data_IF_076930562298
#
_entry.id   IF_076930562298
#
_cell.length_a   1.000
_cell.length_b   1.000
_cell.length_c   1.000
_cell.angle_alpha   90.00
_cell.angle_beta   90.00
_cell.angle_gamma   90.00
#
_symmetry.space_group_name_H-M   'P 1'
#
loop_
_entity.id
_entity.type
_entity.pdbx_description
1 polymer ?
#
# COMPACT_ATOMS: atom_id res chain seq x y z
N UNK A 1 -10.15 -19.40 11.75
CA UNK A 1 -9.81 -18.75 12.26
C UNK A 1 -9.31 -17.82 11.70
N UNK A 2 -9.48 -16.14 12.17
CA UNK A 2 -9.42 -15.09 11.10
C UNK A 2 -7.42 -15.03 10.94
N UNK A 3 -7.29 -15.21 9.63
CA UNK A 3 -5.84 -14.74 8.86
C UNK A 3 -5.24 -13.45 9.06
N UNK A 4 -6.05 -12.58 9.84
CA UNK A 4 -5.68 -11.23 9.50
C UNK A 4 -4.79 -10.94 10.89
N UNK A 5 -3.69 -10.30 9.58
CA UNK A 5 -2.01 -9.61 10.82
C UNK A 5 -3.09 -8.63 12.02
N UNK A 6 -3.32 -7.30 11.16
CA UNK A 6 -4.06 -6.61 11.47
C UNK A 6 -5.44 -5.73 11.56
N UNK A 7 -6.13 -5.66 12.87
CA UNK A 7 -7.45 -5.25 12.72
C UNK A 7 -7.60 -4.18 13.31
N UNK A 8 -8.55 -3.07 12.75
CA UNK A 8 -9.12 -1.84 13.06
C UNK A 8 -10.71 -2.53 14.06
N UNK A 9 -10.89 -2.52 15.22
CA UNK A 9 -12.33 -2.52 15.82
C UNK A 9 -13.06 -1.34 16.29
N UNK A 10 -13.90 -0.85 15.41
CA UNK A 10 -14.43 0.31 15.33
C UNK A 10 -14.11 1.45 15.64
N UNK A 11 -12.61 1.96 15.37
CA UNK A 11 -11.72 2.85 15.56
C UNK A 11 -12.44 4.01 15.31
N UNK A 12 -12.38 5.21 16.42
CA UNK A 12 -12.78 6.53 15.56
C UNK A 12 -11.46 7.37 16.42
N UNK A 13 -10.89 8.44 15.80
CA UNK A 13 -10.09 9.64 16.26
C UNK A 13 -10.43 10.54 15.67
N UNK A 14 -10.40 11.44 16.50
CA UNK A 14 -10.59 13.18 16.74
C UNK A 14 -9.07 14.00 16.89
N UNK A 15 -8.61 14.49 16.33
CA UNK A 15 -7.42 15.34 16.52
C UNK A 15 -7.86 16.03 16.99
N UNK A 16 -6.85 17.13 17.78
CA UNK A 16 -7.13 18.36 18.79
C UNK A 16 -7.88 19.72 18.49
N UNK A 17 -7.67 19.90 17.07
CA UNK A 17 -8.36 20.83 16.57
C UNK A 17 -9.71 20.82 16.46
N UNK A 18 -10.68 19.14 16.79
CA UNK A 18 -11.70 18.83 16.56
C UNK A 18 -11.80 18.14 15.14
N UNK A 19 -10.94 18.15 14.03
CA UNK A 19 -10.89 17.43 13.00
C UNK A 19 -11.04 15.71 13.53
N UNK A 20 -12.63 15.36 12.55
CA UNK A 20 -12.78 13.79 12.84
C UNK A 20 -12.52 12.95 11.38
N UNK A 21 -10.99 12.41 12.05
CA UNK A 21 -10.06 11.69 10.91
C UNK A 21 -10.71 10.16 10.73
N UNK A 22 -11.19 9.45 11.87
CA UNK A 22 -11.59 8.39 11.36
C UNK A 22 -13.32 8.32 12.57
N UNK A 23 -14.31 7.48 12.20
CA UNK A 23 -15.60 7.37 12.74
C UNK A 23 -16.16 5.84 12.35
N UNK A 24 -15.37 4.97 13.36
CA UNK A 24 -16.01 3.68 13.33
C UNK A 24 -15.65 3.23 12.24
N UNK A 25 -14.26 2.93 11.82
CA UNK A 25 -13.68 2.34 11.00
C UNK A 25 -13.14 1.24 11.88
N UNK A 26 -13.46 0.02 11.05
CA UNK A 26 -13.14 -1.70 11.17
C UNK A 26 -12.80 -2.26 9.73
N UNK A 27 -11.43 -2.74 10.09
CA UNK A 27 -10.93 -3.11 8.70
C UNK A 27 -10.04 -4.31 9.08
N UNK A 28 -9.90 -5.49 8.39
CA UNK A 28 -9.19 -6.60 8.58
C UNK A 28 -7.99 -6.21 7.74
N UNK A 29 -6.61 -6.55 7.61
CA UNK A 29 -5.95 -6.19 7.17
C UNK A 29 -5.30 -8.18 6.74
N UNK A 30 -5.21 -8.86 5.85
CA UNK A 30 -5.21 -10.44 5.67
C UNK A 30 -3.39 -10.26 5.68
N UNK A 31 -2.83 -11.44 6.58
CA UNK A 31 -1.69 -11.46 5.85
C UNK A 31 -1.56 -12.01 4.63
N UNK A 32 -0.24 -11.24 3.96
CA UNK A 32 0.34 -11.54 3.25
C UNK A 32 -0.32 -10.90 1.85
N UNK A 33 -1.28 -10.58 2.15
CA UNK A 33 -1.88 -9.42 0.87
C UNK A 33 -1.76 -8.51 0.18
N UNK A 34 -2.12 -8.28 -0.94
CA UNK A 34 -1.98 -6.49 -0.96
C UNK A 34 -3.03 -5.98 -1.16
N UNK A 35 -3.31 -5.48 0.08
CA UNK A 35 -4.20 -3.88 0.24
C UNK A 35 -3.99 -3.10 -0.56
N UNK A 36 -5.01 -1.91 -1.22
CA UNK A 36 -5.28 -0.86 -1.89
C UNK A 36 -6.15 0.21 -1.01
N UNK A 37 -5.85 1.15 -0.21
CA UNK A 37 -6.37 1.69 -0.09
C UNK A 37 -7.16 3.02 -0.39
N UNK A 38 -8.00 3.28 -0.89
CA UNK A 38 -8.34 4.48 -1.90
C UNK A 38 -9.61 5.08 -1.26
N UNK A 39 -9.92 6.46 -1.54
CA UNK A 39 -10.66 7.33 -1.29
C UNK A 39 -10.01 9.21 -1.46
N UNK A 40 -10.17 9.60 -1.72
CA UNK A 40 -10.71 11.30 -1.48
C UNK A 40 -9.20 11.34 -0.58
N UNK A 41 -8.65 12.88 -0.95
CA UNK A 41 -7.67 13.73 -0.01
C UNK A 41 -8.83 14.17 1.45
N UNK A 42 -8.29 13.63 2.48
CA UNK A 42 -9.15 13.70 3.65
C UNK A 42 -9.69 12.75 4.26
N UNK A 43 -10.11 11.56 3.46
CA UNK A 43 -10.72 10.70 3.44
C UNK A 43 -10.31 9.84 5.10
N UNK A 44 -9.50 10.00 5.98
CA UNK A 44 -9.27 9.46 6.67
C UNK A 44 -7.40 8.54 6.49
N UNK A 45 -7.38 8.13 5.18
CA UNK A 45 -6.06 6.91 4.72
C UNK A 45 -5.16 7.33 5.72
N UNK A 46 -4.54 8.71 5.64
CA UNK A 46 -3.29 8.73 6.60
C UNK A 46 -3.32 8.27 7.73
N UNK A 47 -4.50 8.69 8.82
CA UNK A 47 -5.23 8.62 9.67
C UNK A 47 -5.13 7.05 9.94
N UNK A 48 -5.82 6.42 9.48
CA UNK A 48 -5.48 4.86 9.42
C UNK A 48 -4.51 3.89 9.56
N UNK A 49 -3.38 4.45 8.57
CA UNK A 49 -1.95 4.25 8.60
C UNK A 49 -1.19 4.58 9.91
N UNK A 50 -1.29 5.41 10.42
CA UNK A 50 -0.82 6.28 11.69
C UNK A 50 -1.21 5.00 12.77
N UNK A 51 -2.63 4.58 12.75
CA UNK A 51 -3.04 3.90 13.76
C UNK A 51 -2.45 2.19 13.50
N UNK A 52 -2.25 1.73 12.38
CA UNK A 52 -1.94 0.72 12.24
C UNK A 52 -0.68 0.08 12.71
N UNK A 53 0.47 1.29 12.97
CA UNK A 53 1.98 1.49 13.19
C UNK A 53 2.02 1.95 14.63
N UNK A 54 0.37 2.71 15.25
CA UNK A 54 0.58 2.99 16.33
C UNK A 54 1.12 4.55 17.02
N UNK A 55 1.25 5.21 16.18
CA UNK A 55 1.91 6.29 16.14
C UNK A 55 0.32 7.45 16.55
N UNK A 56 -0.79 7.12 16.34
CA UNK A 56 -1.87 7.35 16.99
C UNK A 56 -2.83 6.13 17.28
N UNK A 57 -3.32 6.90 18.80
CA UNK A 57 -3.98 5.93 19.53
C UNK A 57 -5.81 6.46 19.26
N UNK A 58 -6.35 5.01 18.95
CA UNK A 58 -7.81 5.46 18.97
C UNK A 58 -8.46 6.51 20.15
N UNK A 59 -9.44 7.27 19.71
CA UNK A 59 -10.27 7.92 20.90
C UNK A 59 -11.43 6.82 21.45
N UNK A 60 -11.97 5.88 20.31
CA UNK A 60 -12.73 4.92 20.82
C UNK A 60 -12.36 4.10 19.58
N UNK A 61 -12.90 2.69 20.35
CA UNK A 61 -12.28 1.40 19.70
C UNK A 61 -11.01 0.95 19.80
N UNK A 62 -10.45 0.05 18.95
CA UNK A 62 -9.22 -0.75 19.08
C UNK A 62 -8.54 -1.42 18.12
N UNK A 63 -7.47 -1.38 18.08
CA UNK A 63 -6.54 -1.44 17.33
C UNK A 63 -5.70 -3.37 17.82
N UNK A 64 -6.04 -4.11 16.76
CA UNK A 64 -5.44 -5.56 16.88
C UNK A 64 -4.37 -6.57 16.28
N UNK A 65 -3.24 -6.74 16.98
CA UNK A 65 -2.15 -7.25 15.91
C UNK A 65 -2.50 -8.71 16.24
N UNK A 66 -2.90 -9.81 15.53
CA UNK A 66 -2.66 -11.17 15.51
C UNK A 66 -3.85 -11.75 16.99
N UNK A 67 -4.77 -10.80 16.54
CA UNK A 67 -6.33 -11.07 17.64
C UNK A 67 -5.90 -10.13 19.26
N UNK A 68 -4.10 -9.48 19.58
CA UNK A 68 -4.49 -9.18 20.55
C UNK A 68 -4.65 -7.68 20.17
N UNK A 69 -5.02 -6.72 21.31
CA UNK A 69 -4.99 -5.42 21.30
C UNK A 69 -3.94 -5.00 21.53
N UNK A 70 -3.59 -3.85 21.13
CA UNK A 70 -2.02 -3.14 21.01
C UNK A 70 -1.81 -3.03 22.62
N UNK A 71 -0.45 -2.87 22.78
CA UNK A 71 -0.23 -2.52 24.02
C UNK A 71 0.68 -0.87 23.48
N UNK A 72 0.27 -0.04 23.84
CA UNK A 72 0.63 1.64 24.00
C UNK A 72 1.84 2.00 24.81
N UNK A 73 2.49 0.97 25.50
CA UNK A 73 3.43 1.05 26.27
C UNK A 73 4.57 1.38 25.49
N UNK A 74 5.94 1.18 26.16
CA UNK A 74 7.20 1.78 25.30
C UNK A 74 7.55 0.50 24.65
N UNK A 75 7.54 -0.36 25.54
CA UNK A 75 8.05 -2.22 25.03
C UNK A 75 7.08 -2.62 23.61
N UNK A 76 5.80 -2.54 24.10
CA UNK A 76 4.84 -3.04 22.78
C UNK A 76 4.73 -2.09 21.57
N UNK A 77 5.04 -0.67 21.77
CA UNK A 77 5.19 0.11 20.74
C UNK A 77 6.20 -0.58 19.87
N UNK A 78 7.85 -0.44 20.57
CA UNK A 78 8.35 -0.79 19.71
C UNK A 78 8.41 -2.23 18.95
N UNK A 79 7.82 -3.07 20.07
CA UNK A 79 7.54 -5.03 19.28
C UNK A 79 6.77 -4.52 17.81
N UNK A 80 6.00 -3.68 17.65
CA UNK A 80 4.73 -3.42 16.64
C UNK A 80 5.22 -2.78 15.39
N UNK A 81 6.09 -1.51 15.98
CA UNK A 81 7.10 -1.01 14.69
C UNK A 81 7.95 -2.02 14.09
N UNK A 82 8.46 -2.95 14.62
CA UNK A 82 9.35 -3.70 14.65
C UNK A 82 8.89 -4.44 13.56
N UNK A 83 7.71 -4.61 13.12
CA UNK A 83 6.87 -5.82 12.52
C UNK A 83 6.16 -5.03 11.38
N UNK A 84 5.73 -3.52 11.71
CA UNK A 84 4.92 -2.68 10.79
C UNK A 84 5.29 -1.69 10.25
N UNK A 85 6.68 -2.23 9.60
CA UNK A 85 6.82 -0.69 8.24
C UNK A 85 6.01 0.69 8.23
N UNK A 86 6.06 1.47 8.35
CA UNK A 86 5.76 2.79 7.64
C UNK A 86 6.29 3.47 6.46
N UNK A 87 6.06 3.66 5.48
CA UNK A 87 6.38 4.66 4.45
C UNK A 87 5.85 5.92 4.20
N UNK A 88 5.88 6.86 4.69
CA UNK A 88 5.26 8.30 4.39
C UNK A 88 5.23 8.72 2.77
N UNK A 89 4.22 9.99 2.61
CA UNK A 89 4.03 10.51 1.45
C UNK A 89 5.04 11.31 1.23
N UNK A 90 5.49 12.00 1.64
CA UNK A 90 6.85 13.06 1.36
C UNK A 90 8.17 11.86 1.91
N UNK A 91 9.22 11.62 1.20
CA UNK A 91 10.03 11.28 1.77
C UNK A 91 11.38 12.32 1.93
N UNK A 92 11.59 13.31 2.43
CA UNK A 92 11.95 14.51 2.95
C UNK A 92 11.98 14.25 4.02
N UNK A 93 10.43 14.04 4.45
CA UNK A 93 9.85 13.90 5.86
C UNK A 93 10.42 12.61 6.48
N UNK A 94 11.46 11.94 6.19
CA UNK A 94 12.05 10.49 6.81
C UNK A 94 13.03 10.78 6.32
N UNK A 95 13.65 11.01 5.49
CA UNK A 95 14.96 10.83 5.05
C UNK A 95 15.83 11.97 6.32
N UNK A 96 16.66 11.99 6.80
CA UNK A 96 17.88 12.94 7.93
C UNK A 96 18.89 12.89 7.91
N UNK A 97 19.73 11.59 7.60
CA UNK A 97 20.89 11.05 7.45
C UNK A 97 22.04 11.66 6.79
N UNK A 98 23.28 11.61 7.02
CA UNK A 98 24.14 12.37 5.93
C UNK A 98 24.55 11.52 4.62
N UNK A 99 24.55 10.47 5.10
CA UNK A 99 24.51 9.21 3.38
C UNK A 99 23.31 8.46 3.48
N UNK A 100 22.87 7.60 2.45
CA UNK A 100 21.92 6.82 2.32
C UNK A 100 21.95 5.57 3.31
N UNK A 101 23.56 4.86 3.16
CA UNK A 101 23.78 3.75 4.18
C UNK A 101 23.52 4.33 5.56
N UNK A 102 23.84 5.09 5.85
CA UNK A 102 23.11 5.99 7.43
C UNK A 102 21.80 5.78 7.74
N UNK A 103 21.31 6.44 6.77
CA UNK A 103 19.57 6.64 6.82
C UNK A 103 19.27 4.97 7.05
N UNK A 104 19.69 4.23 6.14
CA UNK A 104 18.97 3.12 6.40
C UNK A 104 19.66 1.95 7.35
N UNK A 105 20.71 2.53 7.82
CA UNK A 105 21.30 1.73 9.34
C UNK A 105 20.50 2.08 10.47
N UNK A 106 19.33 3.30 10.22
CA UNK A 106 19.29 3.89 11.38
C UNK A 106 17.95 2.90 12.37
N UNK A 107 17.69 2.42 11.11
CA UNK A 107 16.11 1.38 11.74
C UNK A 107 16.75 -0.02 12.77
N UNK A 108 17.70 -1.02 11.93
CA UNK A 108 18.52 -2.15 12.65
C UNK A 108 19.20 -1.62 13.91
N UNK A 109 19.65 0.01 13.86
CA UNK A 109 20.66 0.11 15.35
C UNK A 109 19.89 0.40 15.78
N UNK A 110 18.53 0.42 15.84
CA UNK A 110 17.61 1.28 16.86
C UNK A 110 16.61 -0.45 17.13
N UNK A 111 16.61 -1.33 16.36
CA UNK A 111 16.64 -3.28 17.39
C UNK A 111 17.36 -3.61 17.65
N UNK A 112 19.09 -2.78 18.41
CA UNK A 112 20.12 -3.22 18.71
C UNK A 112 20.53 -4.20 18.44
N UNK A 113 20.95 -4.70 17.13
CA UNK A 113 21.38 -5.31 16.50
C UNK A 113 22.95 -4.82 16.26
N UNK A 114 23.74 -5.66 15.85
CA UNK A 114 25.24 -6.08 15.84
C UNK A 114 26.18 -4.98 14.73
N UNK A 115 26.50 -4.64 14.66
CA UNK A 115 27.17 -4.22 13.35
C UNK A 115 27.15 -4.86 12.07
N UNK A 116 27.93 -5.90 12.16
CA UNK A 116 27.83 -6.95 10.85
C UNK A 116 26.67 -6.84 10.56
N UNK A 117 25.87 -7.62 11.27
CA UNK A 117 24.10 -7.59 10.84
C UNK A 117 23.42 -6.36 10.30
N UNK A 118 23.85 -5.46 11.33
CA UNK A 118 23.03 -4.04 10.52
C UNK A 118 23.66 -3.79 9.00
N UNK A 119 25.16 -4.38 8.81
CA UNK A 119 25.82 -3.78 7.37
C UNK A 119 25.11 -4.82 6.44
N UNK A 120 24.79 -6.22 6.75
CA UNK A 120 24.04 -6.96 5.79
C UNK A 120 22.79 -6.80 5.78
N UNK A 121 22.03 -6.47 6.57
CA UNK A 121 20.43 -5.88 6.27
C UNK A 121 20.11 -4.78 5.67
N UNK A 122 21.32 -4.03 5.71
CA UNK A 122 21.73 -2.59 4.56
C UNK A 122 21.34 -2.75 3.30
N UNK A 123 22.50 -3.79 3.32
CA UNK A 123 22.55 -3.88 1.68
C UNK A 123 22.19 -4.73 1.09
N UNK A 124 20.82 -6.20 1.68
CA UNK A 124 19.67 -6.87 1.70
C UNK A 124 18.90 -5.29 0.92
N UNK A 125 18.05 -4.72 1.78
CA UNK A 125 17.63 -3.72 1.91
C UNK A 125 17.69 -2.92 0.32
N UNK A 126 19.12 -2.41 0.36
CA UNK A 126 19.53 -1.61 -1.04
C UNK A 126 19.44 -2.19 -2.12
N UNK A 127 19.70 -3.85 -2.38
CA UNK A 127 19.63 -4.46 -3.41
C UNK A 127 18.13 -5.01 -3.54
N UNK A 128 17.36 -5.22 -2.52
CA UNK A 128 15.54 -4.95 -2.90
C UNK A 128 14.85 -4.14 -3.78
N UNK A 129 15.44 -2.87 -3.63
CA UNK A 129 14.97 -1.24 -4.17
C UNK A 129 16.29 -1.43 -5.24
N UNK A 130 16.61 -1.76 -5.60
CA UNK A 130 17.66 -1.78 -6.82
C UNK A 130 18.82 0.04 -6.51
N UNK A 131 19.41 -0.02 -5.31
CA UNK A 131 19.76 1.28 -4.93
C UNK A 131 21.29 0.94 -4.01
N UNK A 132 22.29 -0.09 -4.58
CA UNK A 132 23.38 -0.94 -4.10
C UNK A 132 24.13 0.24 -4.70
N UNK A 133 24.18 0.67 -5.28
CA UNK A 133 25.06 1.79 -5.81
C UNK A 133 25.53 3.33 -5.11
N UNK A 134 24.04 3.28 -4.91
CA UNK A 134 24.11 4.51 -4.59
C UNK A 134 24.13 4.79 -2.86
N UNK A 135 24.85 3.44 -2.11
CA UNK A 135 24.68 3.57 -0.90
C UNK A 135 25.54 4.54 0.39
N UNK A 136 26.61 5.02 -0.40
CA UNK A 136 27.61 6.37 -0.11
C UNK A 136 27.07 7.33 -0.50
N UNK A 137 26.11 7.96 -0.97
CA UNK A 137 25.31 8.64 -2.01
C UNK A 137 25.08 9.64 -0.83
N UNK A 138 24.82 11.24 -0.70
CA UNK A 138 24.26 12.03 0.45
C UNK A 138 22.67 11.94 0.15
N UNK A 139 21.94 12.30 0.75
CA UNK A 139 20.37 11.63 0.63
C UNK A 139 19.71 12.69 -0.03
N UNK A 140 20.47 14.24 0.36
CA UNK A 140 20.21 15.30 -0.50
C UNK A 140 20.00 15.27 -2.75
N UNK A 141 21.32 14.86 -2.84
CA UNK A 141 21.28 14.37 -3.92
C UNK A 141 20.93 13.35 -4.82
N UNK A 142 19.92 12.92 -3.78
CA UNK A 142 18.90 11.79 -4.56
C UNK A 142 17.90 12.62 -5.28
N UNK A 143 17.40 11.73 -6.66
CA UNK A 143 15.84 12.19 -7.31
C UNK A 143 15.24 11.90 -6.26
N UNK A 144 13.92 12.18 -6.59
CA UNK A 144 12.72 12.28 -6.13
C UNK A 144 12.03 10.86 -5.63
N UNK A 145 12.15 9.74 -7.22
CA UNK A 145 11.83 8.74 -6.81
C UNK A 145 13.10 7.30 -6.16
N UNK A 146 14.43 8.08 -6.15
CA UNK A 146 15.05 7.49 -5.70
C UNK A 146 15.08 7.62 -4.37
N UNK A 147 14.75 8.70 -3.43
CA UNK A 147 14.40 9.41 -2.01
C UNK A 147 13.13 8.01 -2.05
N UNK A 148 12.04 7.55 -2.28
CA UNK A 148 11.13 7.29 -2.31
C UNK A 148 11.45 6.19 -2.06
N UNK A 149 12.54 4.85 -3.09
CA UNK A 149 12.99 3.85 -2.51
C UNK A 149 14.37 4.28 -1.91
N UNK A 150 14.59 4.65 -1.00
CA UNK A 150 15.48 4.46 0.01
C UNK A 150 14.72 4.90 1.41
N UNK A 151 13.34 5.15 1.70
CA UNK A 151 12.51 5.25 2.43
C UNK A 151 11.78 4.15 2.57
N UNK A 152 11.69 3.10 1.68
CA UNK A 152 11.15 1.54 1.42
C UNK A 152 12.61 0.67 1.72
N UNK A 153 13.42 0.84 1.56
CA UNK A 153 14.79 0.54 1.90
C UNK A 153 15.19 0.50 3.60
N UNK A 154 15.01 1.68 3.98
CA UNK A 154 15.03 1.67 5.57
C UNK A 154 14.36 1.08 6.13
N UNK A 155 12.94 1.25 5.72
CA UNK A 155 11.51 0.36 6.55
C UNK A 155 12.03 -1.42 6.56
N UNK A 156 12.61 -1.98 5.42
CA UNK A 156 12.84 -3.12 4.54
C UNK A 156 13.89 -3.61 5.34
N UNK A 157 15.08 -2.97 5.97
CA UNK A 157 16.05 -2.89 6.44
C UNK A 157 15.89 -3.32 8.51
N UNK A 158 14.60 -3.26 8.76
CA UNK A 158 14.11 -3.79 9.94
C UNK A 158 13.45 -5.25 10.09
N UNK A 159 13.23 -5.91 8.62
CA UNK A 159 12.62 -7.04 8.37
C UNK A 159 11.26 -7.41 9.07
N UNK A 160 9.98 -6.26 8.31
CA UNK A 160 8.91 -5.68 8.80
C UNK A 160 8.13 -7.39 8.44
N UNK A 161 7.17 -7.47 8.90
CA UNK A 161 6.17 -8.59 8.28
C UNK A 161 5.19 -7.74 7.44
N UNK A 162 4.85 -6.58 7.70
CA UNK A 162 4.08 -5.72 6.88
C UNK A 162 4.46 -4.19 6.72
N UNK A 163 4.05 -3.75 5.58
CA UNK A 163 4.40 -2.77 4.95
C UNK A 163 3.69 -1.71 4.17
N UNK A 164 3.25 -0.52 4.89
CA UNK A 164 2.12 0.47 5.11
C UNK A 164 2.67 1.41 4.28
N UNK A 165 2.74 1.77 2.97
CA UNK A 165 3.16 2.94 2.12
C UNK A 165 1.78 3.71 1.79
N UNK A 166 2.09 4.94 2.46
CA UNK A 166 1.24 6.45 2.08
C UNK A 166 1.58 7.05 0.34
N UNK A 167 0.78 6.66 -0.30
CA UNK A 167 0.52 7.44 -1.88
C UNK A 167 2.47 7.32 -1.96
N UNK A 168 2.88 5.73 -2.21
CA UNK A 168 4.46 5.61 -2.80
C UNK A 168 4.78 6.23 -4.01
N UNK A 169 3.15 6.24 -4.67
CA UNK A 169 3.95 6.95 -6.06
C UNK A 169 3.40 8.04 -7.02
N UNK A 170 3.22 8.86 -5.45
CA UNK A 170 2.91 10.04 -5.75
C UNK A 170 4.39 10.81 -6.17
N UNK A 171 4.32 11.88 -7.24
CA UNK A 171 5.21 12.84 -7.48
C UNK A 171 6.65 11.80 -8.30
N UNK A 172 5.87 10.63 -8.82
CA UNK A 172 6.51 9.71 -9.89
C UNK A 172 6.15 9.79 -11.27
N UNK A 173 6.99 10.14 -12.01
CA UNK A 173 6.07 9.35 -13.83
C UNK A 173 6.46 7.92 -13.66
N UNK A 174 5.61 7.83 -15.05
CA UNK A 174 5.23 6.58 -15.40
C UNK A 174 6.28 5.44 -15.22
N UNK A 175 7.48 5.93 -15.69
CA UNK A 175 8.20 4.62 -15.57
C UNK A 175 9.25 4.61 -14.28
N UNK A 176 9.19 5.66 -13.27
CA UNK A 176 9.38 4.98 -11.80
C UNK A 176 8.28 4.34 -11.18
N UNK A 177 6.91 4.68 -11.69
CA UNK A 177 5.77 4.28 -10.83
C UNK A 177 5.80 2.13 -11.20
N UNK A 178 6.15 1.92 -12.35
CA UNK A 178 6.16 0.95 -12.92
C UNK A 178 7.61 0.10 -12.24
N UNK A 179 8.55 0.71 -11.81
CA UNK A 179 9.65 0.41 -11.45
C UNK A 179 9.53 0.11 -10.02
N UNK A 180 8.41 1.15 -9.03
CA UNK A 180 7.99 0.56 -7.60
C UNK A 180 6.93 -0.47 -8.00
N UNK A 181 6.25 -0.55 -8.13
CA UNK A 181 5.00 -1.29 -8.87
C UNK A 181 6.34 -2.73 -8.62
N UNK A 182 6.64 -2.97 -9.46
CA UNK A 182 7.79 -4.40 -10.06
C UNK A 182 9.13 -4.57 -8.17
N UNK A 183 8.84 -3.39 -7.51
CA UNK A 183 9.55 -3.76 -5.96
C UNK A 183 8.55 -4.09 -5.22
N UNK A 184 7.49 -3.34 -5.31
CA UNK A 184 6.25 -4.14 -4.18
C UNK A 184 5.55 -5.51 -4.50
N UNK A 185 5.96 -5.86 -5.94
CA UNK A 185 5.85 -7.29 -6.51
C UNK A 185 6.65 -8.46 -6.09
N UNK A 186 7.77 -7.85 -6.12
CA UNK A 186 8.87 -8.94 -5.26
C UNK A 186 8.87 -9.07 -3.71
N UNK A 187 8.70 -7.94 -3.23
CA UNK A 187 8.09 -8.23 -1.91
C UNK A 187 7.07 -9.02 -1.13
N UNK A 188 5.97 -8.77 -2.36
CA UNK A 188 4.99 -9.67 -1.74
C UNK A 188 4.92 -11.04 -2.49
N UNK A 189 6.08 -11.49 -3.39
CA UNK A 189 6.17 -12.33 -3.88
C UNK A 189 7.21 -13.51 -2.84
N UNK A 190 7.86 -12.44 -1.96
CA UNK A 190 8.52 -13.31 -0.83
C UNK A 190 7.68 -13.11 0.19
N UNK A 191 6.05 -13.11 0.49
CA UNK A 191 5.12 -13.23 1.29
C UNK A 191 5.04 -12.11 2.07
N UNK A 192 5.63 -10.69 1.98
CA UNK A 192 5.38 -9.59 2.45
C UNK A 192 3.83 -8.91 2.52
N UNK A 193 3.41 -8.96 3.38
CA UNK A 193 1.90 -8.33 3.48
C UNK A 193 2.33 -6.63 3.31
N UNK A 194 0.99 -6.05 2.44
CA UNK A 194 1.57 -5.06 1.47
C UNK A 194 0.19 -3.73 2.18
N UNK A 195 0.33 -3.00 2.41
CA UNK A 195 -1.10 -1.90 1.86
C UNK A 195 -0.28 -0.52 1.90
N UNK A 196 -1.33 -0.33 0.61
CA UNK A 196 -0.89 1.00 0.07
C UNK A 196 -1.83 1.95 -0.07
N UNK A 197 -1.50 3.37 0.54
CA UNK A 197 -3.02 4.12 0.47
C UNK A 197 -2.76 4.69 -1.24
N UNK A 198 -3.83 5.39 -2.09
CA UNK A 198 -3.52 5.42 -3.38
C UNK A 198 -4.96 6.21 -3.94
N UNK A 199 -4.67 7.07 -5.09
CA UNK A 199 -6.16 7.67 -5.22
C UNK A 199 -6.07 6.94 -7.05
N UNK A 200 -4.91 6.34 -7.32
CA UNK A 200 -4.65 5.59 -8.95
C UNK A 200 -5.61 4.53 -9.06
N UNK A 201 -6.98 4.22 -9.05
CA UNK A 201 -7.84 3.48 -9.58
C UNK A 201 -7.23 2.41 -10.31
N UNK A 202 -6.56 2.55 -11.34
CA UNK A 202 -5.93 1.31 -12.74
C UNK A 202 -4.95 1.00 -11.54
N UNK A 203 -3.68 1.42 -10.75
CA UNK A 203 -3.23 0.67 -10.17
C UNK A 203 -3.81 -0.09 -8.88
N UNK A 204 -4.70 0.14 -8.19
CA UNK A 204 -5.57 -0.38 -7.45
C UNK A 204 -6.45 -1.60 -7.62
N UNK A 205 -7.04 -1.64 -9.16
CA UNK A 205 -8.00 -2.42 -9.85
C UNK A 205 -6.72 -3.43 -10.36
N UNK A 206 -5.45 -3.12 -11.23
CA UNK A 206 -4.38 -4.17 -11.32
C UNK A 206 -4.24 -4.62 -10.49
N UNK A 207 -3.47 -4.20 -9.46
CA UNK A 207 -2.00 -4.92 -8.37
C UNK A 207 -2.85 -5.50 -7.21
N UNK A 208 -3.72 -4.90 -6.47
CA UNK A 208 -4.66 -5.60 -5.03
C UNK A 208 -5.16 -6.56 -5.06
N UNK A 209 -5.08 -7.46 -4.14
CA UNK A 209 -5.61 -8.25 -3.79
C UNK A 209 -7.07 -8.05 -3.04
N UNK A 210 -6.90 -6.73 -2.46
CA UNK A 210 -7.84 -6.41 -2.05
C UNK A 210 -7.73 -5.04 -1.93
N UNK A 211 -9.02 -4.21 -1.99
CA UNK A 211 -9.67 -2.79 -2.04
C UNK A 211 -10.27 -2.32 -0.90
N UNK A 212 -9.86 -1.27 -0.12
CA UNK A 212 -10.47 -0.60 0.45
C UNK A 212 -10.91 1.01 -0.22
N UNK A 213 -12.29 1.23 0.66
CA UNK A 213 -12.53 2.07 0.42
C UNK A 213 -12.94 3.47 0.75
N UNK A 214 -12.55 4.12 1.32
CA UNK A 214 -12.83 5.45 2.40
C UNK A 214 -13.40 6.52 2.20
N UNK A 215 -14.65 7.04 2.44
CA UNK A 215 -15.25 8.14 2.45
C UNK A 215 -15.16 8.78 3.99
N UNK A 216 -15.42 9.96 3.92
CA UNK A 216 -15.53 10.65 5.69
C UNK A 216 -14.89 10.42 6.72
N UNK A 217 -13.38 9.73 6.90
CA UNK A 217 -13.49 8.70 7.85
C UNK A 217 -13.83 7.26 8.22
N UNK A 218 -14.95 7.07 7.71
CA UNK A 218 -15.65 5.68 7.44
C UNK A 218 -15.20 4.98 6.19
N UNK A 219 -15.71 3.35 6.14
CA UNK A 219 -15.24 2.74 5.27
C UNK A 219 -16.17 2.08 4.33
N UNK A 220 -16.72 2.43 2.98
CA UNK A 220 -17.58 2.21 2.41
C UNK A 220 -17.52 1.53 2.11
N UNK A 221 -16.64 0.44 1.40
CA UNK A 221 -16.51 -1.13 0.91
C UNK A 221 -14.67 -1.37 1.26
N UNK A 222 -15.04 -2.98 1.29
CA UNK A 222 -14.02 -3.85 1.66
C UNK A 222 -14.09 -5.10 1.10
N UNK A 223 -13.48 -5.41 -0.27
CA UNK A 223 -12.98 -6.71 -0.97
C UNK A 223 -12.54 -6.62 -2.23
N UNK A 224 -11.97 -7.47 -3.16
CA UNK A 224 -12.03 -7.94 -3.84
C UNK A 224 -11.89 -6.63 -5.29
N UNK A 225 -11.32 -6.08 -5.65
CA UNK A 225 -11.41 -4.83 -6.36
C UNK A 225 -12.31 -4.86 -7.65
N UNK A 226 -12.21 -5.88 -8.18
CA UNK A 226 -12.89 -6.40 -9.14
C UNK A 226 -14.43 -6.28 -8.75
N UNK A 227 -14.83 -6.41 -7.54
CA UNK A 227 -16.47 -6.86 -6.99
C UNK A 227 -16.58 -4.99 -6.51
N UNK A 228 -15.81 -4.40 -5.73
CA UNK A 228 -15.71 -3.09 -5.34
C UNK A 228 -15.82 -1.53 -5.65
N UNK A 229 -15.20 -2.08 -6.82
CA UNK A 229 -14.78 -0.67 -8.12
C UNK A 229 -15.45 -0.66 -8.89
N UNK A 230 -16.57 -1.48 -9.07
CA UNK A 230 -17.60 -1.75 -10.00
C UNK A 230 -18.79 -1.15 -9.51
N UNK A 231 -18.80 -0.80 -7.76
CA UNK A 231 -20.26 -0.23 -7.37
C UNK A 231 -20.80 0.67 -7.74
N UNK A 232 -21.72 1.36 -7.63
CA UNK A 232 -22.11 2.38 -7.98
C UNK A 232 -21.93 2.93 -7.29
N UNK A 233 -22.17 3.17 -5.92
CA UNK A 233 -21.66 3.87 -4.70
C UNK A 233 -20.71 4.38 -4.61
N UNK A 234 -19.69 3.26 -4.77
CA UNK A 234 -18.28 3.43 -4.75
C UNK A 234 -17.67 4.63 -5.89
N UNK A 235 -18.24 4.32 -7.32
CA UNK A 235 -17.51 5.06 -8.42
C UNK A 235 -18.15 6.34 -7.95
N UNK A 236 -19.60 6.97 -7.37
CA UNK A 236 -19.67 8.49 -7.05
C UNK A 236 -19.07 8.80 -6.05
N UNK A 237 -17.87 8.08 -5.15
CA UNK A 237 -17.31 8.53 -4.15
C UNK A 237 -16.06 8.68 -4.49
N UNK A 238 -15.49 7.67 -5.46
CA UNK A 238 -14.44 8.15 -6.10
C UNK A 238 -14.42 9.08 -7.57
N UNK A 239 -15.41 9.16 -8.19
CA UNK A 239 -15.55 10.30 -8.89
C UNK A 239 -15.13 9.63 -10.71
N UNK A 240 -15.03 8.38 -10.29
CA UNK A 240 -14.29 8.00 -11.19
C UNK A 240 -13.95 6.07 -11.60
N UNK A 241 -14.25 4.85 -12.26
CA UNK A 241 -13.90 3.68 -12.53
C UNK A 241 -12.56 3.12 -13.09
N UNK A 242 -12.04 2.47 -13.40
CA UNK A 242 -10.58 2.02 -13.29
C UNK A 242 -10.80 1.89 -15.08
N UNK A 243 -9.87 2.34 -15.77
CA UNK A 243 -9.98 2.51 -17.29
C UNK A 243 -10.41 1.08 -17.86
N UNK A 244 -9.92 0.32 -17.10
CA UNK A 244 -9.80 -1.23 -17.89
C UNK A 244 -11.27 -1.95 -17.71
N UNK A 245 -12.00 -0.91 -16.73
CA UNK A 245 -13.03 -1.49 -16.29
C UNK A 245 -14.20 -0.88 -16.99
N UNK A 246 -13.95 0.26 -17.45
CA UNK A 246 -14.57 1.49 -18.76
C UNK A 246 -14.79 0.69 -19.86
N UNK A 247 -13.80 0.20 -20.33
CA UNK A 247 -13.24 -0.03 -21.70
C UNK A 247 -14.12 -1.64 -21.60
N UNK A 248 -13.74 -2.28 -20.48
CA UNK A 248 -14.65 -3.43 -20.56
C UNK A 248 -16.18 -3.31 -20.52
N UNK A 249 -16.65 -2.78 -19.83
CA UNK A 249 -18.38 -2.36 -19.82
C UNK A 249 -18.73 -1.91 -20.94
N UNK A 250 -17.98 -0.50 -21.79
CA UNK A 250 -18.07 -0.19 -23.50
C UNK A 250 -17.93 -1.11 -24.45
N UNK A 251 -17.21 -2.24 -24.32
CA UNK A 251 -17.36 -3.28 -24.75
C UNK A 251 -18.89 -4.43 -24.82
N UNK A 252 -19.16 -4.48 -23.78
CA UNK A 252 -20.57 -5.21 -23.63
C UNK A 252 -21.32 -4.89 -24.22
N UNK A 253 -21.71 -3.44 -24.17
CA UNK A 253 -22.55 -2.63 -24.68
C UNK A 253 -22.86 -2.72 -26.16
N UNK A 254 -21.88 -3.01 -27.29
CA UNK A 254 -21.42 -3.05 -28.36
C UNK A 254 -21.84 -4.76 -28.89
N UNK A 255 -21.78 -5.86 -27.64
CA UNK A 255 -21.82 -6.98 -27.93
C UNK A 255 -20.70 -7.62 -27.98
N UNK A 256 -19.60 -7.04 -27.33
CA UNK A 256 -18.18 -8.25 -26.85
C UNK A 256 -17.87 -8.11 -25.67
N UNK A 257 -19.08 -9.16 -24.68
CA UNK A 257 -18.92 -9.31 -23.70
C UNK A 257 -18.15 -10.22 -23.19
N UNK A 258 -16.73 -9.88 -23.03
CA UNK A 258 -15.40 -10.83 -22.53
C UNK A 258 -15.91 -11.21 -21.35
N UNK A 259 -16.69 -11.02 -20.36
CA UNK A 259 -16.92 -11.58 -19.21
C UNK A 259 -18.21 -12.85 -19.06
N UNK A 260 -18.72 -12.59 -20.35
CA UNK A 260 -19.64 -13.87 -20.50
C UNK A 260 -19.21 -14.85 -20.71
N UNK A 261 -17.73 -14.78 -21.26
CA UNK A 261 -16.48 -15.53 -21.70
C UNK A 261 -15.20 -15.92 -21.08
N UNK A 262 -15.76 -15.21 -19.42
CA UNK A 262 -14.55 -15.79 -18.26
C UNK A 262 -13.14 -15.01 -18.38
N UNK A 263 -13.28 -14.05 -19.21
CA UNK A 263 -12.18 -12.82 -19.19
C UNK A 263 -12.67 -11.45 -18.07
N UNK A 264 -11.59 -11.16 -17.40
CA UNK A 264 -11.54 -10.15 -16.23
C UNK A 264 -10.58 -9.60 -16.39
N UNK A 265 -10.29 -8.88 -16.97
CA UNK A 265 -9.23 -8.17 -17.42
C UNK A 265 -8.95 -7.52 -16.10
N UNK A 266 -7.79 -6.91 -15.64
CA UNK A 266 -7.15 -6.25 -14.64
C UNK A 266 -6.65 -5.42 -15.17
N UNK A 267 -5.72 -5.63 -15.56
CA UNK A 267 -4.76 -4.61 -16.49
C UNK A 267 -5.01 -4.72 -18.66
N UNK A 268 -4.16 -3.54 -18.67
CA UNK A 268 -4.39 -2.93 -19.60
C UNK A 268 -3.86 -4.10 -20.68
N UNK A 269 -2.96 -4.70 -20.61
CA UNK A 269 -2.01 -5.89 -21.05
C UNK A 269 -3.35 -7.63 -21.30
N UNK A 270 -3.74 -7.62 -19.93
CA UNK A 270 -4.98 -8.43 -19.92
C UNK A 270 -6.09 -8.02 -20.79
N UNK A 271 -6.48 -7.15 -20.72
CA UNK A 271 -7.56 -6.36 -21.42
C UNK A 271 -7.40 -6.25 -23.00
N UNK A 272 -5.86 -5.62 -23.35
CA UNK A 272 -5.78 -6.29 -24.81
C UNK A 272 -5.53 -7.72 -25.53
N UNK A 273 -5.11 -8.63 -24.74
CA UNK A 273 -4.75 -10.12 -24.47
C UNK A 273 -6.60 -10.64 -24.77
N UNK A 274 -7.34 -10.21 -24.04
CA UNK A 274 -8.71 -11.10 -23.63
C UNK A 274 -9.55 -10.81 -25.44
N UNK A 275 -9.65 -9.30 -25.39
CA UNK A 275 -10.42 -8.36 -26.73
C UNK A 275 -9.39 -9.32 -28.26
N UNK A 276 -7.95 -9.54 -27.68
CA UNK A 276 -7.95 -10.59 -29.45
C UNK A 276 -8.36 -11.53 -29.29
N UNK A 277 -8.00 -12.75 -27.94
CA UNK A 277 -8.48 -13.77 -27.90
C UNK A 277 -10.04 -14.15 -28.25
N UNK A 278 -10.83 -12.95 -27.46
CA UNK A 278 -12.56 -12.80 -28.02
C UNK A 278 -12.59 -13.03 -29.63
N UNK A 279 -11.70 -12.10 -30.30
CA UNK A 279 -11.85 -12.05 -32.01
C UNK A 279 -11.57 -13.45 -32.17
N UNK A 280 -10.95 -14.34 -32.09
CA UNK A 280 -10.22 -15.43 -33.01
C UNK A 280 -11.13 -16.14 -32.50
N UNK A 281 -12.10 -16.10 -31.15
CA UNK A 281 -13.09 -17.31 -31.09
C UNK A 281 -13.95 -17.11 -31.43
N UNK A 282 -14.24 -15.85 -31.84
CA UNK A 282 -15.81 -15.53 -32.48
C UNK A 282 -15.62 -15.41 -34.26
N UNK A 283 -14.39 -15.25 -35.00
CA UNK A 283 -14.34 -15.18 -35.87
C UNK A 283 -14.37 -14.14 -36.85
N UNK A 284 -14.30 -12.75 -35.95
CA UNK A 284 -13.71 -11.32 -36.07
C UNK A 284 -12.28 -11.84 -36.75
N UNK A 285 -12.14 -10.67 -37.67
CA UNK A 285 -11.00 -10.32 -38.03
C UNK A 285 -10.08 -9.28 -36.96
#
# INVERSE_FOLDING_TARGET
MSDSILKLEDVCYRYADGTRALDGCSLAIRRGARTAVLGANGAGKTTMFLHLNGILRPTAGQVLCEGTPLDYSRHGMRRLRSRVGMVFQNPDSQLFSASVREDISFGPMNLGLEEAAVRQRVEEALCAVGMADSADKPVHNLSYGQKKRVCIAGVLAMQPEIVVLDEPMAGLDAAMQDELTTILEKLHSGGMTIVVATHDLDFAYGWADESVVMDAGRLLAHGPPAEILRQKEVQSTLGAAPLVEEITRSLSLIGIDLRAKGYLPRSKKELLKAISDYAIQEGKP
#
